data_IF_891365070508
#
_entry.id   IF_891365070508
#
_cell.length_a   1.000
_cell.length_b   1.000
_cell.length_c   1.000
_cell.angle_alpha   90.00
_cell.angle_beta   90.00
_cell.angle_gamma   90.00
#
_symmetry.space_group_name_H-M   'P 1'
#
loop_
_entity.id
_entity.type
_entity.pdbx_description
1 polymer ?
#
# COMPACT_ATOMS: atom_id res chain seq x y z
N UNK A 1 14.37 7.96 20.09
CA UNK A 1 12.82 8.59 19.10
C UNK A 1 12.81 7.23 18.63
N UNK A 2 11.29 6.51 18.81
CA UNK A 2 10.83 5.21 17.82
C UNK A 2 10.72 5.95 16.91
N UNK A 3 10.94 5.62 15.60
CA UNK A 3 10.98 6.15 14.43
C UNK A 3 9.69 5.46 13.59
N UNK A 4 8.30 6.49 13.86
CA UNK A 4 7.53 6.27 13.37
C UNK A 4 6.94 6.04 11.94
N UNK A 5 7.77 5.66 11.51
CA UNK A 5 7.94 4.74 10.04
C UNK A 5 8.44 3.66 9.80
N UNK A 6 7.63 2.90 9.16
CA UNK A 6 7.93 1.43 8.35
C UNK A 6 8.38 1.23 7.20
N UNK A 7 9.59 1.13 6.70
CA UNK A 7 10.04 0.56 5.48
C UNK A 7 10.31 -0.54 5.17
N UNK A 8 10.02 -0.96 3.90
CA UNK A 8 10.51 -1.71 3.35
C UNK A 8 11.15 -1.95 1.81
N UNK A 9 11.63 -2.48 1.09
CA UNK A 9 11.98 -2.10 0.19
C UNK A 9 12.66 -3.62 -0.58
N UNK A 10 11.99 -3.79 -1.99
CA UNK A 10 12.05 -5.54 -2.12
C UNK A 10 12.18 -5.38 -3.99
N UNK A 11 12.54 -6.30 -4.76
CA UNK A 11 12.52 -6.21 -5.78
C UNK A 11 11.27 -7.06 -6.39
N UNK A 12 11.16 -7.43 -7.86
CA UNK A 12 10.23 -8.95 -8.68
C UNK A 12 11.29 -8.26 -10.05
N UNK A 13 10.66 -9.54 -10.65
CA UNK A 13 11.74 -10.35 -11.99
C UNK A 13 10.48 -11.36 -12.52
N UNK A 14 10.18 -10.96 -13.94
CA UNK A 14 9.61 -11.42 -14.78
C UNK A 14 10.27 -12.29 -16.00
N UNK A 15 10.51 -13.40 -16.49
CA UNK A 15 10.50 -13.63 -17.53
C UNK A 15 9.07 -14.11 -18.89
N UNK A 16 8.75 -13.50 -19.38
CA UNK A 16 7.69 -13.62 -20.98
C UNK A 16 8.94 -13.87 -22.14
N UNK A 17 8.18 -15.10 -22.57
CA UNK A 17 8.88 -15.74 -23.84
C UNK A 17 7.61 -16.26 -24.41
N UNK A 18 7.82 -17.05 -25.44
CA UNK A 18 6.64 -18.03 -26.29
C UNK A 18 5.76 -18.88 -25.88
N UNK A 19 6.31 -19.65 -24.92
CA UNK A 19 5.46 -20.33 -23.75
C UNK A 19 4.51 -19.82 -22.63
N UNK A 20 4.46 -18.43 -22.24
CA UNK A 20 3.55 -18.42 -21.50
C UNK A 20 3.11 -16.77 -21.82
N UNK A 21 3.70 -16.29 -23.13
CA UNK A 21 3.00 -14.93 -23.80
C UNK A 21 1.44 -14.91 -23.82
N UNK A 22 0.97 -15.96 -24.14
CA UNK A 22 -0.73 -16.25 -24.48
C UNK A 22 -1.30 -15.89 -22.94
N UNK A 23 -0.56 -16.19 -22.34
CA UNK A 23 -1.55 -16.28 -20.36
C UNK A 23 -1.70 -14.67 -20.61
N UNK A 24 -1.05 -13.66 -21.05
CA UNK A 24 -1.36 -12.29 -20.93
C UNK A 24 -1.59 -11.55 -21.86
N UNK A 25 -1.95 -12.32 -23.21
CA UNK A 25 -2.31 -11.78 -24.22
C UNK A 25 -4.35 -11.44 -24.12
N UNK A 26 -4.84 -11.72 -22.82
CA UNK A 26 -6.26 -11.86 -22.74
C UNK A 26 -6.28 -11.40 -21.33
N UNK A 27 -5.52 -11.25 -20.03
CA UNK A 27 -5.62 -10.51 -18.63
C UNK A 27 -4.09 -9.77 -18.90
N UNK A 28 -4.15 -8.89 -18.16
CA UNK A 28 -2.91 -8.42 -18.24
C UNK A 28 -1.91 -9.08 -16.76
N UNK A 29 -0.56 -9.12 -16.79
CA UNK A 29 0.38 -9.91 -16.26
C UNK A 29 0.07 -8.68 -15.11
N UNK A 30 -0.22 -9.00 -13.49
CA UNK A 30 0.20 -8.28 -12.13
C UNK A 30 1.91 -8.68 -12.01
N UNK A 31 2.23 -6.96 -12.30
CA UNK A 31 3.66 -7.24 -11.95
C UNK A 31 3.78 -6.62 -10.47
N UNK A 32 2.83 -6.24 -9.84
CA UNK A 32 3.40 -5.80 -8.47
C UNK A 32 1.89 -5.54 -8.30
N UNK A 33 1.50 -6.20 -6.92
CA UNK A 33 0.20 -6.15 -6.05
C UNK A 33 0.08 -5.75 -4.41
N UNK A 34 0.08 -3.88 -4.72
CA UNK A 34 0.69 -3.09 -3.52
C UNK A 34 -0.24 -3.43 -2.16
N UNK A 35 -1.32 -4.35 -2.15
CA UNK A 35 -1.77 -5.01 -1.39
C UNK A 35 -1.17 -6.10 -0.26
N UNK A 36 -0.12 -6.91 -1.04
CA UNK A 36 -0.20 -8.13 -0.56
C UNK A 36 1.39 -7.47 -0.10
N UNK A 37 1.83 -6.47 -0.37
CA UNK A 37 3.48 -5.93 0.74
C UNK A 37 3.31 -5.09 1.77
N UNK A 38 1.96 -4.65 1.74
CA UNK A 38 1.69 -3.79 2.75
C UNK A 38 1.03 -4.62 4.06
N UNK A 39 -0.07 -5.77 3.32
CA UNK A 39 -0.17 -6.93 4.33
C UNK A 39 0.85 -7.40 5.14
N UNK A 40 2.03 -7.80 4.53
CA UNK A 40 3.55 -8.23 4.81
C UNK A 40 3.73 -7.25 6.23
N UNK A 41 4.01 -6.29 5.73
CA UNK A 41 4.78 -5.45 7.09
C UNK A 41 3.51 -5.08 7.96
N UNK A 42 1.99 -4.61 7.49
CA UNK A 42 0.97 -4.44 8.56
C UNK A 42 1.05 -5.50 9.69
N UNK A 43 0.64 -6.91 9.16
CA UNK A 43 0.98 -7.65 10.22
C UNK A 43 1.75 -7.91 11.32
N UNK A 44 3.29 -6.81 11.35
CA UNK A 44 3.64 -6.99 12.59
C UNK A 44 3.37 -5.63 13.30
N UNK A 45 2.11 -4.51 12.24
CA UNK A 45 1.77 -3.51 13.63
C UNK A 45 0.97 -3.73 14.48
N UNK A 46 0.92 -3.39 15.70
CA UNK A 46 0.00 -3.39 16.77
C UNK A 46 -1.31 -2.28 16.23
N UNK A 47 -2.03 -3.29 16.36
CA UNK A 47 -3.44 -2.77 15.63
C UNK A 47 -3.93 -1.41 16.19
N UNK A 48 -3.58 -1.26 17.12
CA UNK A 48 -3.98 0.39 17.97
C UNK A 48 -3.42 1.29 17.37
N UNK A 49 -2.78 1.33 16.32
CA UNK A 49 -1.92 2.08 15.45
C UNK A 49 -2.54 2.59 13.95
N UNK A 50 -3.12 3.59 13.51
CA UNK A 50 -3.39 4.05 12.52
C UNK A 50 -2.49 4.05 11.71
N UNK A 51 -2.42 3.57 9.72
CA UNK A 51 -1.01 3.52 9.36
C UNK A 51 -1.87 4.34 8.18
N UNK A 52 -0.75 4.65 7.35
CA UNK A 52 -0.82 5.61 6.09
C UNK A 52 0.09 4.57 5.39
N UNK A 53 -0.42 3.99 4.03
CA UNK A 53 0.53 3.22 3.08
C UNK A 53 0.64 4.35 2.38
N UNK A 54 2.34 4.39 1.62
CA UNK A 54 2.68 5.38 0.10
C UNK A 54 3.57 4.15 0.22
N UNK A 55 3.03 3.88 -1.39
CA UNK A 55 4.03 3.02 -1.94
C UNK A 55 4.46 3.46 -3.34
N UNK A 56 5.94 3.39 -3.81
CA UNK A 56 6.50 4.10 -4.27
C UNK A 56 7.15 2.93 -5.48
N UNK A 57 7.44 3.09 -6.79
CA UNK A 57 7.92 2.38 -7.56
C UNK A 57 9.89 2.98 -8.35
N UNK A 58 10.50 2.59 -7.40
CA UNK A 58 11.65 3.27 -7.29
C UNK A 58 12.20 2.88 -9.23
N UNK A 59 11.94 1.46 -9.66
CA UNK A 59 12.55 1.36 -10.99
C UNK A 59 12.29 0.08 -11.31
N UNK A 60 11.90 0.56 -12.65
CA UNK A 60 11.18 -0.62 -13.67
C UNK A 60 11.76 -0.51 -15.36
N UNK A 61 12.63 -1.73 -15.66
CA UNK A 61 13.55 -1.93 -16.32
C UNK A 61 12.85 -3.19 -17.44
N UNK A 62 12.86 -3.38 -18.80
CA UNK A 62 12.46 -4.66 -19.51
C UNK A 62 14.11 -4.63 -20.33
N UNK A 63 14.31 -6.19 -20.47
CA UNK A 63 15.70 -6.32 -21.29
C UNK A 63 14.72 -7.25 -22.18
N UNK A 64 15.17 -6.91 -23.67
CA UNK A 64 14.50 -7.32 -24.76
C UNK A 64 15.50 -8.32 -25.36
N UNK A 65 14.66 -9.26 -26.32
CA UNK A 65 15.35 -10.05 -27.17
C UNK A 65 14.52 -10.71 -28.22
N UNK A 66 14.16 -10.01 -28.62
CA UNK A 66 13.02 -10.84 -30.16
C UNK A 66 13.70 -11.20 -31.58
N UNK A 67 14.81 -12.12 -31.71
CA UNK A 67 15.19 -12.82 -32.96
C UNK A 67 14.29 -13.19 -33.91
N UNK A 68 12.79 -13.33 -33.27
CA UNK A 68 11.61 -13.52 -34.81
C UNK A 68 11.25 -12.59 -35.65
N UNK A 69 11.47 -11.45 -35.19
CA UNK A 69 11.21 -10.09 -35.77
C UNK A 69 12.45 -9.95 -37.05
N UNK A 70 12.03 -9.55 -37.63
CA UNK A 70 13.48 -8.76 -38.59
C UNK A 70 13.95 -7.66 -38.73
N UNK A 71 15.25 -7.70 -38.52
CA UNK A 71 16.25 -6.62 -38.09
C UNK A 71 15.69 -5.19 -38.24
N UNK A 72 15.22 -4.48 -37.40
CA UNK A 72 15.39 -2.82 -37.75
C UNK A 72 16.55 -1.82 -37.56
N UNK A 73 17.01 -1.67 -38.14
CA UNK A 73 18.08 -0.79 -38.30
C UNK A 73 18.22 0.60 -37.03
N UNK A 74 19.08 1.40 -36.28
CA UNK A 74 18.74 1.97 -35.76
C UNK A 74 18.44 3.08 -36.10
N UNK A 75 17.47 3.98 -35.91
CA UNK A 75 16.98 5.44 -36.74
C UNK A 75 18.27 6.32 -36.30
N UNK A 76 18.66 6.77 -37.48
CA UNK A 76 19.71 8.15 -38.13
C UNK A 76 19.06 8.92 -37.99
N UNK A 77 19.77 9.53 -36.50
CA UNK A 77 19.21 11.31 -36.14
C UNK A 77 20.84 12.00 -36.72
N UNK A 78 20.76 12.96 -37.35
CA UNK A 78 21.63 13.99 -37.25
C UNK A 78 21.18 15.32 -36.57
N UNK A 79 22.41 15.64 -36.08
CA UNK A 79 22.34 17.28 -34.99
C UNK A 79 21.59 18.52 -35.88
N UNK A 80 21.37 18.88 -37.34
CA UNK A 80 20.39 19.13 -37.86
C UNK A 80 19.04 18.56 -38.45
N UNK A 81 18.41 17.40 -37.71
CA UNK A 81 17.46 17.18 -37.96
C UNK A 81 17.04 18.04 -36.86
N UNK A 82 15.46 18.27 -37.39
CA UNK A 82 14.35 19.02 -36.51
C UNK A 82 13.74 17.95 -35.82
N UNK A 83 13.22 17.98 -34.77
CA UNK A 83 12.51 17.27 -34.18
C UNK A 83 11.21 16.67 -34.80
N UNK A 84 10.74 16.95 -35.95
CA UNK A 84 9.36 16.81 -36.94
C UNK A 84 10.51 15.85 -37.87
N UNK A 85 11.51 15.55 -38.24
CA UNK A 85 11.96 15.07 -39.01
C UNK A 85 11.99 13.65 -38.54
N UNK A 86 13.42 14.06 -37.31
CA UNK A 86 13.24 12.77 -36.39
C UNK A 86 12.01 11.95 -36.22
N UNK A 87 10.71 12.61 -35.67
CA UNK A 87 9.92 12.10 -35.74
C UNK A 87 9.34 11.33 -36.92
N UNK A 88 9.36 12.00 -38.48
CA UNK A 88 9.13 11.23 -39.56
C UNK A 88 9.97 10.21 -39.81
N UNK A 89 11.47 10.33 -39.54
CA UNK A 89 11.77 9.05 -39.46
C UNK A 89 11.95 7.93 -38.52
N UNK A 90 11.84 7.87 -37.51
CA UNK A 90 11.30 7.61 -36.46
C UNK A 90 9.77 6.39 -36.91
N UNK A 91 8.59 7.06 -37.18
CA UNK A 91 7.58 6.59 -37.81
C UNK A 91 7.97 6.07 -39.26
N UNK A 92 8.70 6.17 -39.89
CA UNK A 92 8.78 5.51 -41.30
C UNK A 92 9.66 4.16 -40.91
N UNK A 93 10.67 4.43 -40.06
CA UNK A 93 10.93 3.15 -39.54
C UNK A 93 10.22 1.93 -38.54
N UNK A 94 9.37 2.57 -38.29
CA UNK A 94 8.30 2.13 -37.43
C UNK A 94 7.32 1.12 -38.15
N UNK A 95 7.16 2.06 -39.25
CA UNK A 95 5.81 1.37 -40.12
C UNK A 95 7.22 0.05 -40.86
N UNK A 96 7.79 0.39 -41.46
CA UNK A 96 8.66 -0.68 -42.56
C UNK A 96 9.04 -2.01 -42.09
N UNK A 97 9.32 -2.35 -40.24
CA UNK A 97 9.35 -3.07 -39.25
C UNK A 97 8.56 -3.44 -38.44
N UNK A 98 8.81 -4.80 -38.33
CA UNK A 98 7.62 -5.73 -37.28
C UNK A 98 8.01 -4.91 -35.67
N UNK A 99 7.22 -4.54 -35.09
CA UNK A 99 6.95 -4.15 -33.66
C UNK A 99 6.09 -4.67 -33.20
N UNK A 100 5.67 -4.62 -31.83
CA UNK A 100 4.76 -5.08 -30.98
C UNK A 100 4.87 -3.67 -29.62
N UNK A 101 4.16 -3.54 -28.98
CA UNK A 101 3.78 -2.47 -28.24
C UNK A 101 3.89 -3.25 -26.50
N UNK A 102 5.05 -2.97 -25.58
CA UNK A 102 4.48 -3.35 -24.18
C UNK A 102 4.09 -2.60 -23.36
N UNK A 103 2.57 -2.60 -23.01
CA UNK A 103 1.94 -1.68 -22.40
C UNK A 103 1.84 -1.98 -20.68
N UNK A 104 2.13 -0.93 -20.21
CA UNK A 104 2.42 -0.43 -18.56
C UNK A 104 0.65 -0.20 -18.43
N UNK A 105 0.52 -0.90 -17.68
CA UNK A 105 -1.00 -0.91 -17.16
C UNK A 105 -1.05 -0.63 -15.36
N UNK A 106 -2.27 0.65 -14.81
CA UNK A 106 -2.49 0.63 -13.58
C UNK A 106 -3.87 0.34 -13.37
N UNK A 107 -3.90 0.30 -12.11
CA UNK A 107 -5.20 -0.33 -11.68
C UNK A 107 -5.16 0.84 -10.43
N UNK A 108 -6.26 1.39 -10.34
CA UNK A 108 -6.61 1.75 -8.95
C UNK A 108 -7.79 1.96 -8.15
N UNK A 109 -7.59 0.41 -7.39
CA UNK A 109 -8.83 -0.14 -6.43
C UNK A 109 -8.69 -1.76 -7.60
N UNK A 110 -8.79 -2.58 -6.93
CA UNK A 110 -9.13 -3.84 -7.17
C UNK A 110 -10.14 -4.23 -7.78
N UNK A 111 -11.34 -3.38 -7.98
CA UNK A 111 -12.49 -2.98 -8.65
C UNK A 111 -12.81 -2.19 -10.29
N UNK A 112 -11.60 -0.96 -10.50
CA UNK A 112 -11.34 -0.56 -11.39
C UNK A 112 -11.07 -0.93 -12.50
N UNK A 113 -11.39 -0.52 -13.90
CA UNK A 113 -10.85 -1.26 -14.59
C UNK A 113 -9.15 -0.58 -14.98
N UNK A 114 -8.30 -1.15 -16.10
CA UNK A 114 -7.10 -0.95 -16.62
C UNK A 114 -6.79 0.30 -17.13
N UNK A 115 -5.80 1.05 -16.46
CA UNK A 115 -5.51 2.06 -17.88
C UNK A 115 -3.92 2.22 -17.84
N UNK A 116 -4.02 2.35 -19.33
CA UNK A 116 -2.94 2.44 -20.37
C UNK A 116 -1.52 3.85 -19.29
N UNK A 117 -0.57 3.29 -18.89
CA UNK A 117 0.22 4.45 -18.25
C UNK A 117 1.59 4.81 -19.23
N UNK A 118 2.08 4.10 -19.80
CA UNK A 118 2.38 3.89 -21.13
C UNK A 118 2.77 2.62 -21.87
N UNK A 119 3.59 2.92 -23.22
CA UNK A 119 3.43 1.66 -24.02
C UNK A 119 4.77 1.82 -25.33
N UNK A 120 5.59 1.63 -24.33
CA UNK A 120 7.28 1.39 -25.47
C UNK A 120 6.84 0.39 -26.73
N UNK A 121 7.04 1.24 -27.72
CA UNK A 121 7.24 0.17 -28.84
C UNK A 121 8.74 -0.20 -29.03
N UNK A 122 8.36 -1.58 -29.29
CA UNK A 122 9.77 -3.18 -29.21
C UNK A 122 9.36 -3.47 -30.35
N UNK A 123 11.00 -3.25 -31.11
CA UNK A 123 11.59 -3.86 -32.28
C UNK A 123 12.91 -4.32 -32.23
N UNK A 124 12.97 -5.75 -33.11
CA UNK A 124 14.53 -6.13 -33.09
C UNK A 124 15.55 -5.47 -33.51
N UNK A 125 16.33 -5.43 -32.57
CA UNK A 125 18.12 -4.49 -32.96
C UNK A 125 18.93 -4.93 -33.44
N UNK A 126 18.62 -6.56 -33.62
CA UNK A 126 19.66 -7.78 -33.65
C UNK A 126 20.26 -7.92 -32.64
N UNK A 127 20.23 -7.42 -31.66
CA UNK A 127 21.00 -7.77 -29.98
C UNK A 127 20.55 -7.52 -28.97
N UNK A 128 20.23 -8.27 -27.60
CA UNK A 128 19.58 -8.05 -26.50
C UNK A 128 19.49 -6.50 -26.05
N UNK A 129 18.79 -5.70 -25.79
CA UNK A 129 18.41 -4.04 -25.20
C UNK A 129 17.98 -3.73 -24.62
N UNK A 130 17.94 -2.99 -23.49
CA UNK A 130 17.12 -2.58 -22.08
C UNK A 130 16.67 -1.49 -22.49
N UNK A 131 15.32 -1.20 -22.40
CA UNK A 131 13.92 -0.42 -22.42
C UNK A 131 13.86 0.02 -20.92
N UNK A 132 14.19 0.89 -20.29
CA UNK A 132 13.34 2.09 -18.96
C UNK A 132 11.68 1.97 -19.58
N UNK A 133 11.27 1.57 -18.75
CA UNK A 133 9.72 1.84 -18.42
C UNK A 133 9.37 2.62 -17.61
N UNK A 134 10.13 3.15 -16.99
CA UNK A 134 9.61 4.53 -15.97
C UNK A 134 10.97 5.52 -16.30
N UNK A 135 10.27 6.80 -16.90
CA UNK A 135 11.71 7.60 -17.45
C UNK A 135 12.25 7.89 -16.43
N UNK A 136 14.21 7.76 -16.22
CA UNK A 136 14.95 8.24 -15.23
C UNK A 136 15.07 9.71 -15.13
N UNK A 137 14.10 10.71 -15.25
CA UNK A 137 14.35 11.94 -14.55
C UNK A 137 13.29 12.40 -13.52
N UNK A 138 12.64 11.49 -12.89
CA UNK A 138 12.04 11.20 -11.28
C UNK A 138 13.00 11.21 -10.97
N UNK A 139 13.79 12.36 -10.02
CA UNK A 139 14.60 12.50 -8.74
C UNK A 139 13.94 11.52 -7.56
N UNK A 140 14.93 10.61 -7.36
CA UNK A 140 14.72 10.12 -5.34
C UNK A 140 13.97 10.96 -5.03
N UNK A 141 12.18 9.51 -4.33
CA UNK A 141 11.34 10.47 -4.06
C UNK A 141 10.24 11.18 -4.71
N UNK A 142 10.03 11.57 -6.33
CA UNK A 142 8.74 11.93 -6.96
C UNK A 142 8.68 10.58 -7.84
N UNK A 143 8.86 9.48 -7.00
CA UNK A 143 8.25 8.17 -7.48
C UNK A 143 6.67 8.25 -7.69
N UNK A 144 6.04 7.66 -8.77
CA UNK A 144 4.61 7.67 -8.84
C UNK A 144 3.83 6.65 -7.77
N UNK A 145 2.67 7.58 -6.67
CA UNK A 145 2.53 7.55 -5.43
C UNK A 145 1.30 6.34 -5.78
N UNK A 146 2.15 4.73 -5.51
CA UNK A 146 0.36 4.38 -5.49
C UNK A 146 -0.49 4.30 -4.30
N UNK A 147 -1.85 3.95 -4.27
CA UNK A 147 -2.51 3.64 -3.22
C UNK A 147 -2.37 2.28 -2.22
N UNK A 148 -2.93 1.47 -1.40
CA UNK A 148 -3.05 0.32 -0.72
C UNK A 148 -3.38 -0.62 -1.89
N UNK A 149 -5.02 -0.41 -2.59
CA UNK A 149 -5.50 -1.18 -3.53
C UNK A 149 -4.94 -1.18 -4.56
N UNK A 150 -3.58 -0.28 -5.27
CA UNK A 150 -3.53 -0.11 -6.85
C UNK A 150 -2.58 -1.36 -7.01
N UNK A 151 -2.72 -1.50 -7.97
CA UNK A 151 -1.92 -2.52 -8.65
C UNK A 151 -1.27 -2.19 -10.17
N UNK A 152 -0.07 -2.98 -10.48
CA UNK A 152 0.87 -2.56 -11.55
C UNK A 152 0.66 -3.73 -12.51
N UNK A 153 0.25 -3.47 -13.57
CA UNK A 153 -0.21 -4.66 -14.45
C UNK A 153 0.56 -4.35 -15.96
N UNK A 154 0.80 -5.55 -16.86
CA UNK A 154 1.69 -5.64 -18.53
C UNK A 154 0.73 -6.13 -19.16
N UNK A 155 0.33 -5.75 -20.50
CA UNK A 155 -0.44 -6.28 -21.27
C UNK A 155 0.42 -5.91 -22.77
N UNK A 156 0.26 -7.06 -23.70
CA UNK A 156 1.10 -6.64 -25.14
C UNK A 156 0.09 -6.19 -25.76
N UNK A 157 0.79 -5.20 -26.95
CA UNK A 157 -0.51 -4.60 -27.43
C UNK A 157 0.03 -5.23 -28.74
N UNK A 158 -0.38 -5.56 -29.71
CA UNK A 158 -0.09 -7.04 -31.71
C UNK A 158 -0.54 -5.35 -32.09
N UNK A 159 0.77 -4.88 -33.36
CA UNK A 159 0.28 -4.03 -34.11
C UNK A 159 0.13 -4.53 -35.93
N UNK A 160 -0.29 -5.68 -35.89
CA UNK A 160 -0.51 -6.45 -36.74
C UNK A 160 0.78 -7.56 -37.59
N UNK A 161 1.40 -7.45 -36.27
CA UNK A 161 2.92 -8.72 -36.83
C UNK A 161 2.83 -9.49 -35.75
N UNK A 162 1.86 -10.11 -34.72
CA UNK A 162 2.06 -10.19 -34.02
C UNK A 162 2.63 -10.15 -32.30
N UNK A 163 2.76 -11.24 -31.74
CA UNK A 163 3.34 -10.56 -30.27
C UNK A 163 4.39 -12.05 -30.37
N UNK A 164 5.74 -11.83 -29.60
CA UNK A 164 6.59 -12.99 -29.36
C UNK A 164 6.23 -14.13 -29.97
N UNK A 165 7.09 -14.45 -31.11
CA UNK A 165 6.89 -15.62 -32.11
C UNK A 165 5.91 -15.12 -33.26
N UNK A 166 5.25 -14.24 -32.92
CA UNK A 166 4.35 -13.56 -34.03
C UNK A 166 5.47 -13.02 -35.51
N UNK A 167 6.56 -12.91 -35.17
CA UNK A 167 7.16 -12.72 -36.17
C UNK A 167 7.21 -13.38 -37.54
N UNK A 168 7.81 -12.64 -38.76
CA UNK A 168 7.86 -13.04 -39.92
C UNK A 168 9.21 -14.64 -40.02
N UNK A 169 10.05 -14.25 -39.07
CA UNK A 169 11.12 -15.15 -38.95
C UNK A 169 10.35 -16.48 -38.47
N UNK A 170 10.25 -17.47 -38.84
CA UNK A 170 9.83 -18.88 -38.58
C UNK A 170 11.04 -19.71 -37.92
N UNK A 171 12.30 -19.50 -38.38
CA UNK A 171 13.27 -19.78 -36.91
C UNK A 171 13.31 -18.50 -35.93
N UNK A 172 13.64 -19.01 -34.72
CA UNK A 172 14.25 -18.49 -34.01
C UNK A 172 12.72 -18.11 -32.82
N UNK A 173 11.67 -18.26 -33.56
CA UNK A 173 10.43 -17.86 -32.28
C UNK A 173 10.75 -18.54 -30.73
N UNK A 174 11.65 -19.73 -30.79
CA UNK A 174 11.78 -20.09 -29.55
C UNK A 174 12.99 -19.30 -28.33
N UNK A 175 13.25 -18.45 -29.10
CA UNK A 175 14.64 -17.46 -28.39
C UNK A 175 13.77 -15.96 -28.26
N UNK A 176 12.68 -15.72 -28.32
CA UNK A 176 11.79 -14.58 -28.24
C UNK A 176 11.50 -14.61 -26.76
N UNK A 177 12.74 -13.38 -26.16
CA UNK A 177 12.55 -13.38 -24.50
C UNK A 177 12.25 -11.96 -23.93
N UNK A 178 11.54 -11.71 -23.08
CA UNK A 178 11.47 -10.43 -22.49
C UNK A 178 11.78 -10.66 -20.95
N UNK A 179 12.78 -9.96 -20.39
CA UNK A 179 12.98 -10.09 -18.83
C UNK A 179 12.64 -8.67 -18.16
N UNK A 180 11.45 -8.41 -17.35
CA UNK A 180 11.29 -7.30 -16.60
C UNK A 180 11.60 -6.80 -15.35
N UNK A 181 12.53 -6.22 -14.73
CA UNK A 181 12.80 -5.93 -13.60
C UNK A 181 11.91 -4.79 -12.84
N UNK A 182 12.07 -5.29 -11.50
CA UNK A 182 11.77 -3.63 -11.06
C UNK A 182 12.06 -3.63 -9.52
N UNK A 183 12.37 -2.55 -9.03
CA UNK A 183 12.38 -2.07 -7.53
C UNK A 183 11.43 -1.53 -7.02
N UNK A 184 11.05 -1.93 -5.92
CA UNK A 184 9.85 -1.00 -5.02
C UNK A 184 10.10 -0.81 -3.41
N UNK A 185 9.57 0.63 -2.50
CA UNK A 185 9.48 0.57 -1.75
C UNK A 185 8.15 0.85 -1.14
N UNK A 186 7.68 0.24 -0.48
CA UNK A 186 6.64 0.57 0.86
C UNK A 186 7.00 1.49 2.02
N UNK A 187 6.15 2.30 2.36
CA UNK A 187 6.52 3.09 3.65
C UNK A 187 5.20 3.25 4.59
N UNK A 188 4.81 2.65 5.42
CA UNK A 188 4.20 2.99 6.29
C UNK A 188 4.60 4.01 7.92
N UNK A 189 3.62 5.17 7.77
CA UNK A 189 3.29 6.52 8.53
C UNK A 189 2.44 5.53 9.30
N UNK A 190 3.13 5.37 10.62
CA UNK A 190 2.22 5.23 11.59
C UNK A 190 1.84 6.93 12.37
N UNK A 191 0.24 6.86 12.46
CA UNK A 191 -0.01 8.05 13.39
C UNK A 191 -0.67 7.08 14.98
N UNK A 192 -0.17 7.85 15.81
CA UNK A 192 -0.52 7.40 16.96
C UNK A 192 -1.82 7.97 17.20
N UNK A 193 -2.75 7.02 17.33
CA UNK A 193 -3.89 7.66 17.92
C UNK A 193 -4.01 8.36 18.97
N UNK A 194 -3.84 9.49 19.08
CA UNK A 194 -4.02 10.30 20.17
C UNK A 194 -5.33 11.28 19.88
N UNK A 195 -6.45 10.70 18.76
CA UNK A 195 -7.07 11.51 18.21
C UNK A 195 -8.44 10.73 18.20
N UNK A 196 -9.43 11.30 19.11
CA UNK A 196 -10.73 11.39 19.36
C UNK A 196 -10.74 10.15 17.83
N UNK A 197 -11.88 9.25 17.74
CA UNK A 197 -12.46 8.68 16.34
C UNK A 197 -14.35 9.73 16.55
N UNK A 198 -14.22 9.95 15.09
CA UNK A 198 -15.39 10.25 14.86
C UNK A 198 -16.88 9.90 15.30
N UNK A 199 -16.94 8.48 15.56
CA UNK A 199 -18.10 7.47 16.22
C UNK A 199 -17.89 7.07 17.71
N UNK A 200 -16.70 7.70 18.19
CA UNK A 200 -16.89 8.03 19.99
C UNK A 200 -18.32 8.08 20.69
N UNK A 201 -18.99 6.49 21.04
CA UNK A 201 -20.02 6.39 21.91
C UNK A 201 -19.47 7.42 23.62
N UNK A 202 -20.04 8.32 23.60
CA UNK A 202 -20.60 8.77 24.70
C UNK A 202 -21.27 8.37 26.22
N UNK A 203 -21.00 7.75 27.23
CA UNK A 203 -21.42 7.62 28.67
C UNK A 203 -21.51 8.27 29.74
N UNK A 204 -22.27 8.41 30.40
CA UNK A 204 -22.18 8.87 31.58
C UNK A 204 -22.59 8.20 33.10
N UNK A 205 -21.91 7.76 34.06
CA UNK A 205 -22.44 6.85 34.75
C UNK A 205 -21.99 7.58 36.10
N UNK A 206 -23.22 7.34 37.49
CA UNK A 206 -22.63 8.00 38.67
C UNK A 206 -22.54 6.12 39.38
N UNK A 207 -20.99 6.59 39.86
CA UNK A 207 -19.93 5.89 41.05
C UNK A 207 -20.10 6.23 41.88
N UNK A 208 -20.61 5.51 43.02
CA UNK A 208 -21.25 5.13 44.46
C UNK A 208 -19.97 4.26 45.06
N UNK A 209 -20.36 3.78 46.30
CA UNK A 209 -18.96 3.35 47.41
C UNK A 209 -19.24 1.71 46.74
N UNK A 210 -20.13 1.26 46.56
CA UNK A 210 -20.05 -0.03 45.75
C UNK A 210 -19.84 -0.30 44.52
N UNK A 211 -18.64 -0.90 44.07
CA UNK A 211 -18.14 -1.45 42.42
C UNK A 211 -18.79 -1.26 41.65
N UNK A 212 -19.43 -0.61 41.05
CA UNK A 212 -20.03 -0.51 39.62
C UNK A 212 -19.41 -0.49 38.51
N UNK A 213 -20.33 -1.29 37.48
CA UNK A 213 -19.78 -1.77 36.26
C UNK A 213 -19.61 -0.30 35.38
N UNK A 214 -18.43 0.33 35.11
CA UNK A 214 -17.98 1.50 34.28
C UNK A 214 -18.22 1.02 32.59
N UNK A 215 -17.40 0.39 32.48
CA UNK A 215 -17.76 -0.28 30.47
C UNK A 215 -17.41 -1.50 31.08
N UNK A 216 -17.71 -2.70 30.06
CA UNK A 216 -17.96 -3.75 29.84
C UNK A 216 -16.91 -4.06 29.20
N UNK A 217 -16.80 -5.64 28.78
CA UNK A 217 -15.14 -6.30 28.52
C UNK A 217 -15.58 -5.99 27.21
N UNK A 218 -14.87 -5.09 26.65
CA UNK A 218 -14.76 -5.39 24.90
C UNK A 218 -13.49 -5.31 23.94
N UNK A 219 -13.27 -6.74 23.74
CA UNK A 219 -11.93 -7.09 22.86
C UNK A 219 -11.61 -6.27 21.60
N UNK A 220 -12.50 -5.28 21.01
CA UNK A 220 -12.44 -4.47 20.00
C UNK A 220 -12.07 -2.83 20.41
N UNK A 221 -11.93 -2.79 21.60
CA UNK A 221 -11.97 -1.14 22.05
C UNK A 221 -10.63 -0.88 20.95
N UNK A 222 -10.96 0.25 20.54
CA UNK A 222 -10.09 1.15 19.52
C UNK A 222 -9.64 2.39 20.26
N UNK A 223 -10.32 3.08 21.37
CA UNK A 223 -10.53 4.27 21.90
C UNK A 223 -11.14 3.89 23.17
N UNK A 224 -10.46 4.32 24.30
CA UNK A 224 -11.00 4.37 25.57
C UNK A 224 -10.88 6.21 26.69
N UNK A 225 -11.80 7.09 26.78
CA UNK A 225 -11.23 7.54 27.59
C UNK A 225 -11.70 7.87 28.59
N UNK A 226 -11.57 7.85 30.04
CA UNK A 226 -12.52 8.13 31.54
C UNK A 226 -12.04 9.31 32.13
N UNK A 227 -13.10 10.21 32.21
CA UNK A 227 -12.78 11.34 33.42
C UNK A 227 -14.00 11.34 34.57
N UNK A 228 -12.94 11.85 35.36
CA UNK A 228 -13.85 12.18 36.99
C UNK A 228 -14.34 13.33 36.69
N UNK A 229 -15.78 13.38 36.14
CA UNK A 229 -16.27 14.63 36.08
C UNK A 229 -16.39 15.37 37.62
N UNK A 230 -17.23 14.85 38.86
CA UNK A 230 -17.27 14.78 39.89
C UNK A 230 -16.66 15.42 41.00
N UNK A 231 -17.10 15.87 42.55
CA UNK A 231 -16.10 16.50 43.14
C UNK A 231 -15.13 15.02 44.27
N UNK A 232 -15.39 13.77 43.85
CA UNK A 232 -14.72 12.73 44.50
C UNK A 232 -14.21 11.96 43.79
N UNK A 233 -12.30 11.54 44.56
CA UNK A 233 -11.87 10.65 44.02
C UNK A 233 -12.57 9.47 43.37
N UNK A 234 -12.26 9.14 42.04
CA UNK A 234 -12.80 7.92 41.46
C UNK A 234 -11.89 6.79 41.49
N UNK A 235 -11.95 5.46 42.44
CA UNK A 235 -11.09 4.71 42.47
C UNK A 235 -11.72 3.18 41.61
N UNK A 236 -10.63 3.28 40.46
CA UNK A 236 -10.81 2.22 39.09
C UNK A 236 -9.94 1.50 38.81
N UNK A 237 -10.84 -0.17 38.14
CA UNK A 237 -9.99 -1.05 38.08
C UNK A 237 -10.14 -1.79 36.97
N UNK A 238 -9.53 -2.95 36.75
CA UNK A 238 -10.02 -4.08 35.14
C UNK A 238 -10.29 -5.11 35.63
N UNK A 239 -10.94 -5.96 35.71
CA UNK A 239 -11.29 -7.26 36.19
C UNK A 239 -12.46 -8.16 35.46
N UNK A 240 -12.61 -9.52 35.93
CA UNK A 240 -13.78 -10.02 35.67
C UNK A 240 -15.09 -9.75 36.35
N UNK A 241 -14.70 -9.10 37.75
CA UNK A 241 -15.73 -8.94 38.96
C UNK A 241 -15.17 -7.30 39.47
N UNK A 242 -15.93 -6.44 39.95
CA UNK A 242 -15.96 -5.67 41.21
C UNK A 242 -15.25 -5.21 41.60
N UNK A 243 -15.34 -6.59 42.86
CA UNK A 243 -14.41 -6.53 43.70
C UNK A 243 -12.49 -6.71 43.40
N UNK A 244 -12.59 -7.55 42.62
CA UNK A 244 -11.31 -8.02 42.03
C UNK A 244 -10.52 -6.84 41.26
N UNK A 245 -11.14 -6.31 40.61
CA UNK A 245 -10.67 -5.03 40.29
C UNK A 245 -11.00 -3.79 40.57
N UNK A 246 -11.11 -3.99 41.66
CA UNK A 246 -10.85 -2.48 43.03
C UNK A 246 -10.09 -3.25 44.20
N UNK A 247 -9.51 -4.20 44.15
CA UNK A 247 -8.17 -4.49 44.99
C UNK A 247 -6.78 -3.47 44.67
N UNK A 248 -6.68 -3.12 43.47
CA UNK A 248 -5.50 -2.75 43.19
C UNK A 248 -5.66 -1.62 42.22
N UNK A 249 -6.59 -0.42 42.64
CA UNK A 249 -7.63 0.63 42.32
C UNK A 249 -6.06 2.32 41.23
N UNK A 250 -6.30 1.92 40.37
CA UNK A 250 -6.23 3.64 39.70
C UNK A 250 -6.63 4.39 40.48
N UNK A 251 -6.20 5.26 40.70
CA UNK A 251 -6.77 6.54 41.63
C UNK A 251 -6.79 7.85 40.55
N UNK A 252 -8.25 8.43 40.50
CA UNK A 252 -8.45 9.48 39.56
C UNK A 252 -9.46 10.46 40.42
N UNK A 253 -8.32 11.84 41.05
CA UNK A 253 -8.38 12.84 41.38
C UNK A 253 -9.68 13.39 40.89
N UNK A 254 -10.64 14.57 41.01
CA UNK A 254 -11.99 15.17 40.27
C UNK A 254 -10.78 16.19 39.64
N UNK A 255 -11.76 15.76 38.49
CA UNK A 255 -11.27 16.84 37.26
C UNK A 255 -10.27 16.19 36.18
N UNK A 256 -9.73 15.05 36.48
CA UNK A 256 -8.59 14.00 35.71
C UNK A 256 -9.45 13.67 34.82
N UNK A 257 -8.54 13.44 33.97
CA UNK A 257 -8.74 12.57 32.44
C UNK A 257 -7.47 11.08 32.38
N UNK A 258 -8.10 10.36 32.58
CA UNK A 258 -7.15 9.13 31.88
C UNK A 258 -7.43 8.77 30.32
N UNK A 259 -6.53 8.94 29.19
CA UNK A 259 -6.54 8.44 28.16
C UNK A 259 -5.12 7.59 27.64
N UNK A 260 -4.80 6.85 27.02
CA UNK A 260 -3.85 6.07 26.51
C UNK A 260 -2.87 6.45 26.05
N UNK A 261 -3.29 7.93 25.23
CA UNK A 261 -2.24 9.12 25.29
C UNK A 261 -1.40 9.34 25.39
N UNK A 262 -1.60 9.73 27.44
CA UNK A 262 -0.65 9.94 28.03
C UNK A 262 -0.01 9.13 29.22
N UNK A 263 -0.30 8.01 29.08
CA UNK A 263 0.12 6.90 29.93
C UNK A 263 0.25 5.44 29.23
N UNK A 264 1.71 5.22 28.35
CA UNK A 264 1.99 3.87 27.93
C UNK A 264 1.11 3.50 27.67
N UNK A 265 0.42 3.76 26.31
CA UNK A 265 -0.32 3.64 25.34
C UNK A 265 -1.84 1.67 25.53
N UNK A 266 -1.54 1.80 27.18
CA UNK A 266 -2.68 0.71 27.20
C UNK A 266 -4.30 0.82 27.21
N UNK A 267 -5.08 0.25 26.06
CA UNK A 267 -6.20 0.20 25.91
C UNK A 267 -6.70 -0.74 26.24
N UNK A 268 -7.51 -0.51 27.49
CA UNK A 268 -8.23 -1.85 28.36
C UNK A 268 -9.41 -2.34 27.43
N UNK A 269 -9.12 -3.63 27.13
CA UNK A 269 -10.40 -4.79 27.04
C UNK A 269 -10.89 -5.23 27.68
N UNK A 270 -10.38 -5.29 28.81
CA UNK A 270 -11.44 -6.27 30.21
C UNK A 270 -12.63 -5.37 30.61
N UNK A 271 -13.32 -5.69 31.30
CA UNK A 271 -14.30 -5.28 32.05
C UNK A 271 -13.94 -4.19 33.45
N UNK A 272 -14.37 -2.51 33.22
CA UNK A 272 -13.42 -1.64 33.84
C UNK A 272 -14.90 -1.07 34.88
N UNK A 273 -14.57 -0.81 36.43
CA UNK A 273 -15.10 -1.04 37.48
C UNK A 273 -14.66 -0.35 38.20
N UNK A 274 -15.59 0.80 38.85
CA UNK A 274 -15.03 1.92 39.78
C UNK A 274 -16.00 1.89 40.96
N UNK A 275 -15.20 1.99 41.95
CA UNK A 275 -16.05 3.10 42.81
C UNK A 275 -15.23 4.14 43.90
N UNK A 276 -16.17 5.01 44.29
CA UNK A 276 -15.45 5.89 45.75
C UNK A 276 -15.19 5.82 46.93
N UNK A 277 -14.58 6.21 47.66
CA UNK A 277 -14.66 6.09 49.18
C UNK A 277 -15.56 5.98 49.75
N UNK A 278 -16.41 7.44 49.91
CA UNK A 278 -17.62 7.74 50.36
C UNK A 278 -18.42 8.64 49.52
N UNK A 279 -19.78 8.92 49.28
CA UNK A 279 -20.34 9.45 48.41
C UNK A 279 -20.69 9.17 46.98
N UNK A 280 -20.75 10.01 45.84
CA UNK A 280 -20.87 9.29 45.01
C UNK A 280 -20.10 10.41 44.06
N UNK A 281 -19.32 10.01 42.73
CA UNK A 281 -18.74 10.70 41.62
C UNK A 281 -19.50 10.60 40.36
N UNK A 282 -19.73 11.22 39.33
CA UNK A 282 -19.93 11.50 37.95
C UNK A 282 -18.57 11.20 37.01
N UNK A 283 -18.92 10.28 36.52
CA UNK A 283 -17.45 9.77 35.27
C UNK A 283 -18.29 9.56 33.92
N UNK A 284 -17.50 10.15 33.06
CA UNK A 284 -17.88 10.14 31.80
C UNK A 284 -16.93 9.15 31.11
N UNK A 285 -17.68 8.47 30.21
CA UNK A 285 -16.71 7.54 29.67
C UNK A 285 -16.70 7.90 28.34
N UNK A 286 -15.76 8.27 27.20
CA UNK A 286 -15.72 7.65 25.89
C UNK A 286 -14.88 6.56 25.27
N UNK A 287 -16.17 6.02 24.20
CA UNK A 287 -15.12 4.58 23.78
C UNK A 287 -15.77 4.28 22.28
N UNK A 288 -14.75 3.75 21.53
CA UNK A 288 -14.79 3.28 19.81
C UNK A 288 -14.28 2.22 20.24
N UNK A 289 -14.87 1.12 18.98
CA UNK A 289 -14.19 -0.12 19.01
C UNK A 289 -13.47 0.22 17.30
N UNK A 290 -13.11 -1.02 16.72
CA UNK A 290 -12.97 -1.36 15.30
C UNK A 290 -14.03 -2.21 15.23
N UNK A 291 -14.77 -1.66 13.46
CA UNK A 291 -15.61 -2.12 12.86
C UNK A 291 -15.37 -3.56 11.80
#
# INVERSE_FOLDING_TARGET
MAENRLSETDTFSFEINQSNVSDYASNPLTLWNISDAITAISAHIDPRWLWRANAFLESLTASVWCPSFTRSPYPEFYPEDSAAERAAKLMKLESNHPKFGLQLLRRKGSLNPWVEAACPVIQNRGRRFYVPLINPYLTANEVKIFGVDDQLGLSFKDYGNGILGGGSIGSNRGYDTIYIEGEYRVELDLILMAKRPANTLMNTIIVGPNPTLIAPANPNRAYFEIQNQGETQLLWGLGASGNNATTHPFRMPPGQIYYPGNVSGFIPTDAIWGKVVEGSTTVLIMESSYT
#
